data_IF_690816442865
#
_entry.id   IF_690816442865
#
_cell.length_a   1.000
_cell.length_b   1.000
_cell.length_c   1.000
_cell.angle_alpha   90.00
_cell.angle_beta   90.00
_cell.angle_gamma   90.00
#
_symmetry.space_group_name_H-M   'P 1'
#
loop_
_entity.id
_entity.type
_entity.pdbx_description
1 polymer ?
#
# COMPACT_ATOMS: atom_id res chain seq x y z
N UNK A 1 10.52 49.83 -20.85
CA UNK A 1 9.09 49.27 -19.81
C UNK A 1 8.39 48.35 -20.96
N UNK A 2 8.68 47.55 -21.43
CA UNK A 2 7.73 46.27 -21.90
C UNK A 2 7.43 44.98 -20.68
N UNK A 3 6.10 44.90 -20.70
CA UNK A 3 5.26 43.68 -19.92
C UNK A 3 5.52 42.26 -20.03
N UNK A 4 6.76 41.83 -19.97
CA UNK A 4 6.47 40.34 -19.82
C UNK A 4 6.12 39.84 -18.03
N UNK A 5 4.75 40.32 -17.66
CA UNK A 5 4.03 39.27 -16.91
C UNK A 5 3.21 38.46 -17.93
N UNK A 6 3.67 37.49 -17.95
CA UNK A 6 3.41 36.09 -18.59
C UNK A 6 2.71 35.41 -17.08
N UNK A 7 1.42 35.68 -16.99
CA UNK A 7 0.00 35.24 -16.13
C UNK A 7 0.64 33.67 -16.21
N UNK A 8 1.91 33.28 -14.58
CA UNK A 8 2.41 31.88 -14.47
C UNK A 8 0.61 31.21 -13.82
N UNK A 9 0.06 30.44 -15.24
CA UNK A 9 -0.99 29.55 -14.69
C UNK A 9 -0.55 28.77 -13.29
N UNK A 10 -1.47 29.61 -12.19
CA UNK A 10 -1.42 29.02 -10.99
C UNK A 10 -2.08 27.40 -10.53
N UNK A 11 -1.33 26.75 -10.81
CA UNK A 11 -1.47 25.43 -10.84
C UNK A 11 -2.61 24.96 -9.34
N UNK A 12 -3.51 24.02 -9.93
CA UNK A 12 -4.18 23.92 -8.66
C UNK A 12 -3.41 22.81 -7.58
N UNK A 13 -3.05 22.49 -6.09
CA UNK A 13 -2.96 21.98 -5.54
C UNK A 13 -2.85 20.67 -5.37
N UNK A 14 -1.98 19.76 -5.28
CA UNK A 14 -2.05 18.32 -4.99
C UNK A 14 -2.11 18.03 -3.70
N UNK A 15 -2.51 16.73 -3.63
CA UNK A 15 -2.87 15.75 -2.55
C UNK A 15 -2.30 14.56 -2.91
N UNK A 16 -1.42 14.20 -2.67
CA UNK A 16 -1.10 12.79 -3.17
C UNK A 16 -1.48 11.63 -1.47
N UNK A 17 -2.62 10.61 -2.09
CA UNK A 17 -2.99 9.63 -1.33
C UNK A 17 -2.23 8.37 -1.18
N UNK A 18 -1.57 7.63 -0.48
CA UNK A 18 -0.93 6.78 -0.89
C UNK A 18 -1.74 5.36 -0.48
N UNK A 19 -1.80 4.45 -0.52
CA UNK A 19 -1.96 2.66 -0.34
C UNK A 19 -1.75 2.41 0.72
N UNK A 20 -2.14 0.69 1.13
CA UNK A 20 -2.20 0.12 2.29
C UNK A 20 -0.59 0.15 2.69
N UNK A 21 -0.21 0.01 3.60
CA UNK A 21 1.08 0.66 4.20
C UNK A 21 1.88 1.92 3.98
N UNK A 22 1.12 2.70 3.14
CA UNK A 22 1.69 3.93 2.42
C UNK A 22 2.11 5.03 4.14
N UNK A 23 1.42 4.77 5.01
CA UNK A 23 1.52 5.14 6.54
C UNK A 23 1.85 4.80 7.59
N UNK A 24 2.94 5.26 8.51
CA UNK A 24 3.25 4.76 9.81
C UNK A 24 3.14 6.00 10.59
N UNK A 25 3.02 5.64 12.07
CA UNK A 25 3.23 6.76 13.09
C UNK A 25 2.42 6.02 13.85
N UNK A 26 2.03 6.82 15.43
CA UNK A 26 1.25 6.56 16.25
C UNK A 26 -0.45 5.85 15.77
N UNK A 27 -1.34 6.36 14.87
CA UNK A 27 -2.52 6.23 14.53
C UNK A 27 -2.22 4.70 13.75
N UNK A 28 -1.52 4.27 13.63
CA UNK A 28 -0.98 3.01 12.87
C UNK A 28 -0.61 1.87 14.05
N UNK A 29 0.62 2.04 14.78
CA UNK A 29 1.58 1.33 15.99
C UNK A 29 1.54 2.44 17.13
N UNK A 30 1.21 2.22 18.26
CA UNK A 30 1.09 3.37 19.02
C UNK A 30 2.54 3.63 19.55
N UNK A 31 2.92 4.78 20.06
CA UNK A 31 4.21 5.23 19.90
C UNK A 31 5.07 5.16 19.20
N UNK A 32 4.76 4.86 17.81
CA UNK A 32 5.25 5.16 16.95
C UNK A 32 6.09 6.38 16.11
N UNK A 33 4.77 7.86 17.17
CA UNK A 33 5.09 9.38 16.46
C UNK A 33 4.18 9.91 15.11
N UNK A 34 4.78 10.72 15.01
CA UNK A 34 4.02 11.67 13.75
C UNK A 34 4.03 10.69 12.35
N UNK A 35 3.07 10.53 11.78
CA UNK A 35 2.36 9.99 10.76
C UNK A 35 3.11 10.63 9.11
N UNK A 36 3.94 9.73 8.98
CA UNK A 36 4.91 9.79 7.35
C UNK A 36 4.78 8.33 6.93
N UNK A 37 5.79 8.19 5.62
CA UNK A 37 5.68 7.12 4.90
C UNK A 37 6.33 5.88 5.56
N UNK A 38 7.03 6.34 6.12
CA UNK A 38 8.01 5.25 6.92
C UNK A 38 9.28 4.54 5.64
N UNK A 39 8.58 2.93 6.14
CA UNK A 39 9.65 1.89 5.49
C UNK A 39 8.87 2.32 4.06
N UNK A 40 7.42 2.42 3.55
CA UNK A 40 6.82 2.85 2.08
C UNK A 40 7.43 3.91 1.45
N UNK A 41 8.50 5.28 2.17
CA UNK A 41 9.24 5.98 1.77
C UNK A 41 9.85 5.39 0.91
N UNK A 42 10.57 4.26 0.44
CA UNK A 42 11.20 3.51 -0.73
C UNK A 42 10.11 3.76 -2.00
N UNK A 43 9.47 3.77 -1.91
CA UNK A 43 8.38 3.77 -2.87
C UNK A 43 7.68 4.57 -3.18
N UNK A 44 7.19 5.49 -2.21
CA UNK A 44 6.73 6.77 -2.36
C UNK A 44 7.61 8.08 -2.78
N UNK A 45 8.55 8.35 -2.27
CA UNK A 45 9.34 9.50 -2.09
C UNK A 45 10.00 9.73 -3.62
N UNK A 46 10.32 8.76 -4.43
CA UNK A 46 10.58 8.76 -5.92
C UNK A 46 9.11 9.39 -7.13
N UNK A 47 8.45 9.30 -6.36
CA UNK A 47 6.93 10.27 -6.30
C UNK A 47 7.00 11.67 -6.39
N UNK A 48 6.89 11.44 -4.80
CA UNK A 48 7.34 13.25 -3.96
C UNK A 48 8.17 13.82 -5.18
N UNK A 49 9.46 13.29 -4.65
CA UNK A 49 10.93 14.16 -5.36
C UNK A 49 9.97 14.57 -7.10
N UNK A 50 9.59 13.53 -7.93
CA UNK A 50 8.97 14.05 -9.03
C UNK A 50 8.01 15.17 -9.21
N UNK A 51 6.91 15.18 -8.03
CA UNK A 51 6.06 16.27 -8.22
C UNK A 51 6.88 17.49 -7.80
N UNK A 52 7.58 17.26 -6.89
CA UNK A 52 8.63 18.51 -6.84
C UNK A 52 9.55 18.95 -8.08
N UNK A 53 9.73 18.26 -8.89
CA UNK A 53 10.61 18.44 -10.09
C UNK A 53 9.66 19.08 -10.82
N UNK A 54 8.69 19.00 -10.89
CA UNK A 54 7.35 19.82 -11.49
C UNK A 54 7.25 21.45 -10.88
N UNK A 55 8.08 21.45 -9.89
CA UNK A 55 7.51 23.03 -9.44
C UNK A 55 6.60 22.98 -8.57
N UNK A 56 6.06 21.83 -7.72
CA UNK A 56 4.88 22.13 -6.33
C UNK A 56 6.33 22.22 -5.40
N UNK A 57 5.83 22.63 -3.72
CA UNK A 57 6.17 22.42 -2.88
C UNK A 57 5.66 22.23 -1.97
N UNK A 58 6.01 21.26 -1.01
CA UNK A 58 5.43 20.35 0.07
C UNK A 58 5.36 21.66 1.22
N UNK A 59 4.11 21.46 1.53
CA UNK A 59 3.24 21.98 2.70
C UNK A 59 2.85 23.70 2.37
N UNK A 60 3.04 23.80 0.73
CA UNK A 60 2.22 24.89 0.05
C UNK A 60 1.51 24.53 -1.27
N UNK A 61 1.59 23.84 -1.85
CA UNK A 61 0.53 23.28 -3.19
C UNK A 61 0.79 21.43 -3.39
N UNK A 62 1.80 21.44 -2.33
CA UNK A 62 1.75 19.46 -2.47
C UNK A 62 1.53 19.38 -0.81
N UNK A 63 0.75 18.69 -0.99
CA UNK A 63 0.71 17.62 0.54
C UNK A 63 0.35 16.08 0.35
N UNK A 64 0.41 15.40 1.52
CA UNK A 64 0.20 14.23 1.20
C UNK A 64 -0.88 13.97 2.49
N UNK A 65 -1.30 12.88 2.19
CA UNK A 65 -2.90 12.46 3.00
C UNK A 65 -2.09 11.49 3.69
N UNK A 66 -1.41 11.62 4.93
CA UNK A 66 -0.66 10.57 5.97
C UNK A 66 -2.00 10.11 6.36
N UNK A 67 -3.06 9.01 6.55
CA UNK A 67 -4.49 8.27 7.32
C UNK A 67 -3.92 6.84 7.76
N UNK A 68 -4.37 6.82 8.37
CA UNK A 68 -4.99 5.11 9.12
C UNK A 68 -5.66 3.92 8.53
N UNK A 69 -4.67 3.40 7.56
CA UNK A 69 -5.46 2.71 6.49
C UNK A 69 -5.57 1.77 7.09
N UNK A 70 -5.88 1.08 8.42
CA UNK A 70 -6.27 0.09 8.93
C UNK A 70 -8.15 0.43 9.03
N UNK A 71 -8.35 1.35 8.92
CA UNK A 71 -9.92 2.13 9.29
C UNK A 71 -10.44 1.31 7.90
N UNK A 72 -11.92 1.75 8.09
CA UNK A 72 -12.83 1.62 6.85
C UNK A 72 -11.96 2.74 5.56
N UNK A 73 -11.92 2.94 4.67
CA UNK A 73 -11.98 4.05 3.66
C UNK A 73 -12.91 4.93 3.44
N UNK A 74 -13.98 5.15 4.12
CA UNK A 74 -14.94 6.14 4.56
C UNK A 74 -14.56 6.88 5.59
N UNK A 75 -14.36 6.14 6.98
CA UNK A 75 -13.73 6.69 8.02
C UNK A 75 -12.66 7.23 7.63
N UNK A 76 -11.47 6.80 7.08
CA UNK A 76 -10.53 7.19 6.45
C UNK A 76 -10.66 8.79 5.81
N UNK A 77 -11.38 9.12 5.00
CA UNK A 77 -12.21 9.96 4.13
C UNK A 77 -12.69 11.49 4.91
N UNK A 78 -13.12 10.91 6.06
CA UNK A 78 -13.77 11.88 7.30
C UNK A 78 -12.58 11.92 7.77
N UNK A 79 -11.90 11.27 8.70
CA UNK A 79 -11.23 12.10 9.57
C UNK A 79 -9.55 12.36 9.05
N UNK A 80 -9.34 12.41 7.68
CA UNK A 80 -8.14 12.57 6.81
C UNK A 80 -7.96 13.35 6.08
N UNK A 81 -8.63 13.09 4.70
CA UNK A 81 -9.03 13.83 4.10
C UNK A 81 -9.52 15.11 4.11
N UNK A 82 -10.54 14.98 4.61
CA UNK A 82 -11.33 16.03 4.77
C UNK A 82 -10.93 17.12 4.88
N UNK A 83 -10.38 16.60 6.37
CA UNK A 83 -9.57 18.04 7.24
C UNK A 83 -8.63 18.55 6.63
N UNK A 84 -7.94 17.92 5.74
CA UNK A 84 -6.87 17.86 4.92
C UNK A 84 -7.30 18.97 3.75
N UNK A 85 -7.94 18.53 2.86
CA UNK A 85 -8.87 19.44 2.04
C UNK A 85 -8.79 21.00 1.97
N UNK A 86 -9.60 20.98 3.07
CA UNK A 86 -9.74 21.60 3.95
C UNK A 86 -8.83 23.30 4.43
N UNK A 87 -7.64 22.58 4.79
CA UNK A 87 -6.80 23.07 4.93
C UNK A 87 -6.10 23.47 3.62
N UNK A 88 -6.21 22.70 2.89
CA UNK A 88 -5.73 23.02 1.56
C UNK A 88 -5.81 24.37 1.05
N UNK A 89 -7.32 23.86 0.59
CA UNK A 89 -7.89 25.27 0.01
C UNK A 89 -7.84 26.58 1.00
N UNK A 90 -7.45 26.50 2.11
CA UNK A 90 -7.50 27.57 3.22
C UNK A 90 -5.89 28.12 2.75
N UNK A 91 -5.17 27.52 2.83
CA UNK A 91 -3.55 27.99 1.86
C UNK A 91 -3.80 28.67 0.44
N UNK A 92 -4.31 27.67 -0.03
CA UNK A 92 -4.40 27.99 -1.56
C UNK A 92 -5.52 28.83 -2.40
N UNK A 93 -6.23 29.80 -1.37
CA UNK A 93 -7.13 30.66 -2.42
C UNK A 93 -8.46 29.79 -2.66
N UNK A 94 -9.01 28.86 -2.00
CA UNK A 94 -10.30 28.26 -2.18
C UNK A 94 -10.14 27.17 -3.59
N UNK A 95 -8.79 26.94 -4.65
CA UNK A 95 -8.60 26.05 -5.41
C UNK A 95 -9.16 25.26 -5.54
N UNK A 96 -9.63 24.27 -6.38
CA UNK A 96 -10.09 23.03 -6.26
C UNK A 96 -8.67 22.26 -6.84
N UNK A 97 -8.43 21.20 -6.26
CA UNK A 97 -7.24 20.18 -5.87
C UNK A 97 -7.48 19.36 -6.70
N UNK A 98 -6.42 18.62 -7.05
CA UNK A 98 -5.45 17.63 -8.06
C UNK A 98 -5.61 16.75 -6.74
N UNK A 99 -6.18 15.17 -7.11
CA UNK A 99 -5.62 13.99 -5.95
C UNK A 99 -4.88 12.98 -7.17
N UNK A 100 -3.73 12.36 -6.59
CA UNK A 100 -2.86 11.50 -6.78
C UNK A 100 -2.75 10.62 -5.84
N UNK A 101 -3.84 9.31 -6.29
CA UNK A 101 -4.24 8.14 -5.30
C UNK A 101 -3.12 7.09 -5.77
N UNK A 102 -2.82 6.35 -5.09
CA UNK A 102 -2.10 4.85 -5.10
C UNK A 102 -2.94 3.99 -4.60
N UNK A 103 -3.40 2.73 -5.11
CA UNK A 103 -3.61 1.81 -4.78
C UNK A 103 -5.30 1.78 -4.08
N UNK A 104 -5.49 1.77 -2.99
CA UNK A 104 -6.70 1.75 -2.20
C UNK A 104 -6.89 3.45 -1.31
N UNK A 105 -5.40 4.06 -1.75
CA UNK A 105 -5.42 5.50 -1.19
C UNK A 105 -6.67 5.94 -2.33
N UNK A 106 -6.77 5.40 -3.55
CA UNK A 106 -7.98 5.91 -4.39
C UNK A 106 -9.63 5.58 -4.09
N UNK A 107 -9.53 4.41 -3.07
CA UNK A 107 -10.75 4.40 -2.51
C UNK A 107 -11.25 5.06 -1.40
N UNK A 108 -10.15 5.80 -0.38
CA UNK A 108 -10.03 6.60 0.44
C UNK A 108 -10.67 8.10 -0.01
N UNK A 109 -10.26 8.35 -1.87
CA UNK A 109 -10.45 9.55 -2.57
C UNK A 109 -12.20 9.40 -2.81
N UNK A 110 -12.28 8.20 -3.32
CA UNK A 110 -13.77 8.15 -3.70
C UNK A 110 -14.90 8.18 -3.01
N UNK A 111 -14.31 7.75 -1.38
CA UNK A 111 -15.34 7.63 -0.32
C UNK A 111 -15.63 8.83 -0.46
N UNK A 112 -14.57 10.16 -0.30
CA UNK A 112 -14.71 11.69 -0.17
C UNK A 112 -15.60 12.18 -1.28
N UNK A 113 -15.18 11.70 -2.38
CA UNK A 113 -15.80 12.46 -3.57
C UNK A 113 -17.25 12.09 -4.19
N UNK A 114 -17.53 10.87 -3.53
CA UNK A 114 -18.90 9.94 -3.71
C UNK A 114 -19.66 10.38 -2.65
N UNK A 115 -19.59 10.73 -1.87
CA UNK A 115 -20.11 10.99 -0.04
C UNK A 115 -20.81 12.42 -0.10
N UNK A 116 -22.05 12.58 0.41
CA UNK A 116 -22.97 13.51 0.94
C UNK A 116 -22.30 14.60 1.15
N UNK A 117 -20.59 14.82 1.90
CA UNK A 117 -20.27 16.26 2.48
C UNK A 117 -19.35 16.23 1.62
N UNK A 118 -19.10 16.53 0.15
CA UNK A 118 -18.24 16.58 -0.90
C UNK A 118 -18.59 17.59 -1.13
N UNK A 119 -17.44 18.88 -1.06
CA UNK A 119 -17.87 20.11 -1.33
C UNK A 119 -17.48 20.87 -2.78
N UNK A 120 -17.59 20.08 -3.72
CA UNK A 120 -16.97 20.09 -5.01
C UNK A 120 -16.08 20.76 -5.30
N UNK A 121 -14.91 20.52 -4.70
CA UNK A 121 -13.32 20.65 -4.71
C UNK A 121 -12.66 20.45 -5.24
N UNK A 122 -13.09 18.98 -5.73
CA UNK A 122 -11.44 18.26 -6.05
C UNK A 122 -12.25 19.03 -8.36
N UNK A 123 -10.82 18.48 -9.04
CA UNK A 123 -10.68 18.65 -9.73
C UNK A 123 -10.23 17.90 -11.08
N UNK A 124 -9.26 17.31 -10.66
CA UNK A 124 -9.01 16.03 -10.97
C UNK A 124 -8.57 14.80 -10.41
N UNK A 125 -9.16 13.74 -10.30
CA UNK A 125 -8.89 12.42 -9.74
C UNK A 125 -8.01 11.08 -10.36
N UNK A 126 -6.41 11.30 -9.77
CA UNK A 126 -5.76 10.24 -11.20
C UNK A 126 -5.40 9.27 -10.16
N UNK A 127 -6.05 7.96 -10.46
CA UNK A 127 -6.07 6.62 -9.79
C UNK A 127 -4.83 5.71 -10.42
N UNK A 128 -4.04 5.57 -9.24
CA UNK A 128 -2.53 4.77 -10.30
C UNK A 128 -2.95 3.44 -9.46
N UNK A 129 -3.51 2.24 -9.82
CA UNK A 129 -3.57 0.71 -9.67
C UNK A 129 -4.85 0.44 -8.79
N UNK A 130 -5.64 1.53 -8.98
CA UNK A 130 -6.59 1.81 -7.55
C UNK A 130 -7.32 0.16 -7.77
N UNK A 131 -7.90 -0.54 -6.82
CA UNK A 131 -8.60 -1.70 -6.94
C UNK A 131 -10.30 -1.48 -6.70
N UNK A 132 -10.70 -0.51 -8.01
CA UNK A 132 -11.54 0.04 -8.40
C UNK A 132 -12.88 -1.12 -7.81
N UNK A 133 -12.96 -2.41 -8.17
CA UNK A 133 -13.66 -3.52 -8.02
C UNK A 133 -13.44 -4.96 -6.59
N UNK A 134 -11.95 -4.50 -6.06
CA UNK A 134 -11.53 -5.46 -5.04
C UNK A 134 -10.24 -6.05 -5.74
N UNK A 135 -9.51 -6.56 -4.75
CA UNK A 135 -8.36 -7.81 -5.26
C UNK A 135 -8.83 -8.75 -4.65
N UNK A 136 -8.50 -10.34 -5.68
CA UNK A 136 -8.88 -11.18 -5.07
C UNK A 136 -7.68 -12.09 -4.19
N UNK A 137 -6.72 -10.81 -4.19
CA UNK A 137 -5.86 -12.06 -2.64
C UNK A 137 -6.18 -11.49 -0.97
N UNK A 138 -7.38 -10.56 -1.35
CA UNK A 138 -7.48 -10.06 0.10
C UNK A 138 -8.55 -11.06 0.79
N UNK A 139 -8.63 -11.90 -0.12
CA UNK A 139 -10.03 -13.09 0.37
C UNK A 139 -9.04 -13.96 1.37
N UNK A 140 -7.62 -14.31 1.11
CA UNK A 140 -6.89 -14.99 1.54
C UNK A 140 -6.61 -14.43 3.05
N UNK A 141 -6.33 -13.41 2.90
CA UNK A 141 -5.76 -12.45 4.31
C UNK A 141 -7.17 -12.52 5.34
N UNK A 142 -8.34 -12.10 4.65
CA UNK A 142 -9.75 -11.83 5.14
C UNK A 142 -10.34 -12.48 6.37
N UNK A 143 -10.05 -14.45 5.33
CA UNK A 143 -10.61 -15.59 5.97
C UNK A 143 -9.88 -16.36 6.42
N UNK A 144 -8.44 -16.04 5.94
CA UNK A 144 -7.57 -17.21 6.64
C UNK A 144 -6.47 -16.61 7.65
N UNK A 145 -6.63 -14.94 7.71
CA UNK A 145 -5.64 -14.36 8.10
C UNK A 145 -3.84 -14.65 7.79
N UNK A 146 -3.81 -14.81 6.78
CA UNK A 146 -2.61 -14.91 5.90
C UNK A 146 -2.81 -14.74 4.31
N UNK A 147 -1.12 -13.94 3.97
CA UNK A 147 -1.22 -14.08 2.94
C UNK A 147 -1.06 -14.71 1.88
N UNK A 148 -1.26 -15.19 0.31
CA UNK A 148 -1.42 -16.11 0.01
C UNK A 148 0.31 -16.54 -0.30
N UNK A 149 -0.21 -17.91 -0.07
CA UNK A 149 1.25 -18.63 -0.40
C UNK A 149 2.48 -18.09 -0.67
N UNK A 150 3.84 -19.01 -0.65
CA UNK A 150 4.79 -18.76 -0.22
C UNK A 150 5.69 -18.59 -1.85
N UNK A 151 4.44 -18.79 -3.23
CA UNK A 151 4.74 -19.40 -4.43
C UNK A 151 4.40 -17.86 -5.36
N UNK A 152 4.06 -16.46 -4.44
CA UNK A 152 3.68 -15.78 -5.56
C UNK A 152 5.07 -14.06 -5.57
N UNK A 153 6.18 -14.27 -6.25
CA UNK A 153 7.23 -13.74 -6.76
C UNK A 153 7.11 -12.06 -7.26
N UNK A 154 5.60 -12.01 -7.47
CA UNK A 154 5.08 -10.70 -8.22
C UNK A 154 5.33 -9.23 -7.63
N UNK A 155 4.80 -9.19 -6.22
CA UNK A 155 4.51 -8.19 -5.18
C UNK A 155 5.96 -8.38 -3.87
N UNK A 156 6.94 -8.15 -4.02
CA UNK A 156 7.89 -8.60 -3.32
C UNK A 156 7.88 -7.58 -1.96
N UNK A 157 8.47 -6.53 -2.62
CA UNK A 157 8.17 -5.04 -1.34
C UNK A 157 7.01 -5.52 -0.45
N UNK A 158 5.64 -5.39 -0.91
CA UNK A 158 4.75 -5.49 -0.06
C UNK A 158 5.00 -7.13 1.11
N UNK A 159 4.91 -8.29 0.29
CA UNK A 159 5.21 -9.20 1.12
C UNK A 159 6.81 -8.65 2.42
N UNK A 160 7.05 -8.17 2.14
CA UNK A 160 8.33 -7.83 3.34
C UNK A 160 7.68 -6.91 3.89
N UNK A 161 7.01 -5.79 3.62
CA UNK A 161 6.36 -4.93 4.48
C UNK A 161 5.40 -5.43 5.89
N UNK A 162 4.64 -6.79 5.25
CA UNK A 162 3.68 -7.29 5.33
C UNK A 162 4.06 -8.25 6.34
N UNK A 163 4.91 -9.08 6.36
CA UNK A 163 5.60 -9.92 7.33
C UNK A 163 6.28 -9.36 8.19
N UNK A 164 6.99 -8.28 8.20
CA UNK A 164 7.60 -7.23 9.41
C UNK A 164 6.65 -6.88 10.10
N UNK A 165 5.68 -5.97 9.75
CA UNK A 165 4.50 -5.56 10.29
C UNK A 165 3.86 -6.48 10.97
N UNK A 166 3.22 -7.63 10.43
CA UNK A 166 2.57 -8.50 11.14
C UNK A 166 3.51 -9.49 12.33
N UNK A 167 4.67 -9.31 12.24
CA UNK A 167 5.67 -9.58 13.23
C UNK A 167 5.91 -8.68 14.52
N UNK A 168 5.64 -7.38 13.97
CA UNK A 168 5.78 -6.71 15.14
C UNK A 168 4.53 -6.18 16.12
N UNK A 169 3.76 -6.82 15.06
CA UNK A 169 2.40 -5.92 15.74
C UNK A 169 1.90 -7.51 16.61
N UNK A 170 2.08 -8.73 16.14
CA UNK A 170 1.75 -9.45 17.39
C UNK A 170 2.91 -9.65 18.49
N UNK A 171 4.06 -8.83 18.66
CA UNK A 171 4.73 -8.83 19.63
C UNK A 171 4.33 -7.60 20.64
N UNK A 172 3.95 -6.07 19.79
CA UNK A 172 3.19 -4.97 20.53
C UNK A 172 2.06 -5.81 21.13
N UNK A 173 0.79 -6.20 20.82
CA UNK A 173 -0.73 -6.70 21.70
C UNK A 173 -0.61 -7.92 22.14
N UNK A 174 0.69 -9.05 22.27
CA UNK A 174 1.19 -10.11 22.41
C UNK A 174 0.21 -11.09 22.31
N UNK A 175 -0.23 -11.01 20.63
CA UNK A 175 -1.25 -11.76 20.42
C UNK A 175 -0.37 -13.02 18.85
N UNK A 176 -1.46 -14.03 19.16
CA UNK A 176 -0.78 -15.12 18.05
C UNK A 176 -1.61 -14.84 16.57
N UNK A 177 -1.81 -15.53 15.75
CA UNK A 177 -2.83 -15.64 14.83
C UNK A 177 -4.85 -15.66 15.06
N UNK A 178 -4.83 -14.42 15.21
CA UNK A 178 -6.83 -14.26 15.66
C UNK A 178 -6.76 -13.98 14.82
N UNK A 179 -7.93 -14.19 14.06
CA UNK A 179 -8.78 -13.58 12.93
C UNK A 179 -9.56 -12.75 13.24
N UNK A 180 -10.20 -13.12 14.32
CA UNK A 180 -11.10 -11.68 15.24
C UNK A 180 -10.63 -10.66 15.28
N UNK A 181 -8.92 -10.78 15.71
CA UNK A 181 -8.07 -9.64 15.87
C UNK A 181 -8.02 -9.05 14.87
N UNK A 182 -7.38 -10.06 13.36
CA UNK A 182 -7.37 -9.08 12.20
C UNK A 182 -8.64 -8.67 12.16
N UNK A 183 -9.90 -8.93 12.11
CA UNK A 183 -11.20 -8.07 11.39
C UNK A 183 -11.38 -7.19 12.14
N UNK A 184 -11.39 -7.15 13.47
CA UNK A 184 -11.61 -5.92 14.28
C UNK A 184 -10.31 -4.66 14.24
N UNK A 185 -8.94 -5.25 13.32
CA UNK A 185 -7.65 -4.45 13.56
C UNK A 185 -7.49 -3.57 12.00
N UNK A 186 -7.86 -4.61 10.89
CA UNK A 186 -7.91 -4.18 9.74
C UNK A 186 -8.96 -3.96 8.92
N UNK A 187 -9.75 -3.18 9.39
CA UNK A 187 -11.62 -3.01 8.88
C UNK A 187 -11.00 -3.06 7.22
N UNK A 188 -10.31 -2.12 6.68
CA UNK A 188 -10.06 -1.94 5.39
C UNK A 188 -9.98 -2.99 4.38
N UNK A 189 -9.35 -4.02 4.70
CA UNK A 189 -9.17 -5.42 3.78
C UNK A 189 -10.09 -6.06 3.61
N UNK A 190 -11.03 -6.12 4.66
CA UNK A 190 -12.61 -6.48 3.92
C UNK A 190 -13.15 -5.27 2.47
N UNK A 191 -12.86 -4.54 2.81
CA UNK A 191 -13.31 -3.35 1.86
C UNK A 191 -12.15 -3.60 0.76
N UNK A 192 -11.39 -4.40 0.00
CA UNK A 192 -10.71 -4.95 -0.72
C UNK A 192 -11.01 -5.73 -1.21
N UNK A 193 -11.97 -6.94 -0.56
CA UNK A 193 -12.70 -8.11 -1.47
C UNK A 193 -13.07 -7.52 -2.74
N UNK A 194 -13.28 -8.60 -3.52
CA UNK A 194 -13.70 -8.54 -4.85
C UNK A 194 -15.14 -7.85 -4.52
N UNK A 195 -16.07 -7.43 -4.77
CA UNK A 195 -17.49 -6.43 -4.95
C UNK A 195 -17.93 -7.49 -6.39
N UNK A 196 -19.69 -7.27 -6.36
CA UNK A 196 -20.57 -7.77 -6.91
C UNK A 196 -20.07 -7.11 -8.58
N UNK A 197 -19.42 -6.27 -8.98
CA UNK A 197 -19.01 -5.38 -9.93
C UNK A 197 -17.69 -6.05 -10.39
N UNK A 198 -16.58 -6.90 -9.67
CA UNK A 198 -16.15 -7.81 -9.97
C UNK A 198 -16.39 -8.95 -10.80
N UNK A 199 -17.54 -9.80 -9.61
CA UNK A 199 -18.52 -10.93 -10.08
C UNK A 199 -17.75 -11.73 -9.98
N UNK A 200 -18.08 -13.18 -9.81
CA UNK A 200 -17.85 -14.46 -9.04
C UNK A 200 -16.40 -14.95 -9.64
N UNK A 201 -15.79 -15.36 -8.11
CA UNK A 201 -14.30 -15.00 -8.15
C UNK A 201 -13.85 -16.29 -7.45
N UNK A 202 -14.77 -16.84 -6.68
CA UNK A 202 -14.70 -18.36 -6.34
C UNK A 202 -15.13 -19.68 -6.76
N UNK A 203 -14.59 -20.66 -6.71
CA UNK A 203 -15.11 -21.57 -7.77
C UNK A 203 -14.89 -23.31 -7.00
N UNK A 204 -15.82 -24.08 -7.21
CA UNK A 204 -15.17 -25.52 -6.97
C UNK A 204 -15.07 -26.25 -8.01
N UNK A 205 -13.88 -27.08 -8.34
CA UNK A 205 -13.54 -27.78 -9.40
C UNK A 205 -14.74 -29.88 -8.51
N UNK A 206 -15.21 -29.64 -10.00
CA UNK A 206 -16.23 -30.74 -9.51
C UNK A 206 -14.90 -32.27 -9.94
N UNK A 207 -15.61 -33.21 -9.46
CA UNK A 207 -14.28 -34.74 -9.95
C UNK A 207 -14.21 -34.55 -11.49
N UNK A 208 -15.14 -34.19 -12.44
CA UNK A 208 -15.32 -33.85 -13.86
C UNK A 208 -14.01 -32.99 -14.74
N UNK A 209 -14.16 -32.42 -13.63
CA UNK A 209 -12.71 -31.06 -14.13
C UNK A 209 -13.90 -29.53 -14.26
N UNK A 210 -15.33 -29.96 -14.22
CA UNK A 210 -16.11 -28.47 -14.17
C UNK A 210 -15.87 -27.73 -13.11
N UNK A 211 -16.02 -26.24 -13.31
CA UNK A 211 -15.82 -25.05 -12.53
C UNK A 211 -16.96 -24.74 -11.94
N UNK A 212 -17.36 -24.96 -11.27
CA UNK A 212 -18.39 -24.26 -10.58
C UNK A 212 -18.48 -22.71 -9.96
N UNK A 213 -18.77 -21.66 -10.54
CA UNK A 213 -18.55 -20.54 -9.51
C UNK A 213 -19.66 -20.18 -8.32
N UNK A 214 -18.90 -20.46 -7.75
CA UNK A 214 -20.19 -19.43 -6.32
C UNK A 214 -20.02 -18.11 -6.69
N UNK A 215 -21.63 -18.49 -6.64
CA UNK A 215 -22.15 -16.62 -6.88
C UNK A 215 -21.57 -15.54 -5.73
N UNK A 216 -21.22 -14.56 -6.27
CA UNK A 216 -20.87 -13.82 -5.21
C UNK A 216 -21.94 -12.82 -4.22
N UNK A 217 -23.26 -12.84 -5.08
CA UNK A 217 -24.49 -13.10 -4.22
C UNK A 217 -25.07 -13.95 -2.69
N UNK A 218 -24.60 -15.09 -3.25
CA UNK A 218 -24.69 -16.31 -2.10
C UNK A 218 -23.63 -16.45 -0.93
N UNK A 219 -22.53 -15.86 -1.18
CA UNK A 219 -21.07 -15.19 -0.07
C UNK A 219 -21.55 -14.86 0.76
N UNK A 220 -21.03 -14.99 1.96
CA UNK A 220 -21.04 -14.87 3.57
C UNK A 220 -20.64 -13.70 3.30
N UNK A 221 -19.28 -13.45 3.59
CA UNK A 221 -19.01 -12.30 3.10
C UNK A 221 -18.86 -11.66 1.65
N UNK A 222 -18.89 -10.26 1.92
CA UNK A 222 -19.38 -9.24 0.65
C UNK A 222 -18.57 -7.98 1.28
N UNK A 223 -18.14 -7.60 -0.03
CA UNK A 223 -17.69 -5.60 -0.10
C UNK A 223 -18.96 -4.89 -0.20
N UNK A 224 -19.46 -4.96 0.79
CA UNK A 224 -20.68 -3.36 0.54
C UNK A 224 -20.16 -2.01 0.74
N UNK A 225 -19.29 -1.95 0.64
CA UNK A 225 -18.55 -0.37 0.63
C UNK A 225 -18.03 -0.40 -0.49
N UNK A 226 -17.66 -1.34 -1.11
CA UNK A 226 -17.48 -0.99 -2.81
C UNK A 226 -18.63 -1.46 -3.95
N UNK A 227 -19.68 -2.02 -3.27
CA UNK A 227 -20.80 -2.74 -3.87
C UNK A 227 -21.41 -0.57 -4.09
N UNK A 228 -21.48 -0.25 -2.99
CA UNK A 228 -22.19 1.26 -2.44
C UNK A 228 -21.33 2.14 -3.53
N UNK A 229 -19.91 2.38 -3.92
CA UNK A 229 -19.32 3.15 -4.29
C UNK A 229 -19.50 2.73 -5.75
N UNK A 230 -20.04 1.52 -6.21
CA UNK A 230 -19.91 1.24 -7.82
C UNK A 230 -21.41 1.34 -8.15
N UNK A 231 -22.49 0.90 -7.43
CA UNK A 231 -23.40 1.50 -7.58
C UNK A 231 -24.00 2.88 -8.03
N UNK A 232 -23.11 3.58 -7.12
CA UNK A 232 -23.51 5.23 -7.27
C UNK A 232 -22.07 5.87 -7.83
N UNK A 233 -21.29 4.93 -9.01
CA UNK A 233 -20.18 5.68 -9.51
C UNK A 233 -20.23 6.90 -9.99
N UNK A 234 -20.93 6.50 -10.95
CA UNK A 234 -21.50 7.92 -12.40
C UNK A 234 -21.74 9.24 -11.31
N UNK A 235 -22.16 8.92 -10.46
CA UNK A 235 -21.62 10.46 -9.26
C UNK A 235 -20.44 10.98 -9.49
N UNK A 236 -19.49 10.30 -9.52
CA UNK A 236 -17.75 11.36 -10.02
C UNK A 236 -17.95 12.10 -11.37
N UNK A 237 -18.94 11.42 -11.88
CA UNK A 237 -19.06 11.86 -13.82
C UNK A 237 -19.78 13.66 -13.31
N UNK A 238 -21.21 13.37 -12.66
CA UNK A 238 -22.21 14.20 -12.60
C UNK A 238 -21.57 15.31 -11.77
N UNK A 239 -20.50 15.10 -10.75
CA UNK A 239 -20.16 16.20 -10.18
C UNK A 239 -18.60 16.67 -10.69
N UNK A 240 -18.53 17.00 -11.84
CA UNK A 240 -17.34 16.81 -13.17
C UNK A 240 -16.14 16.87 -12.29
N UNK A 241 -16.04 15.49 -11.88
CA UNK A 241 -14.34 15.36 -11.72
C UNK A 241 -13.53 15.08 -12.71
N UNK A 242 -12.55 15.28 -13.42
CA UNK A 242 -12.07 14.64 -14.35
C UNK A 242 -11.45 13.26 -14.15
N UNK A 243 -11.87 12.18 -14.61
CA UNK A 243 -10.87 10.64 -13.90
C UNK A 243 -9.98 10.65 -14.83
N UNK A 244 -8.57 10.19 -14.23
CA UNK A 244 -7.37 9.43 -15.21
C UNK A 244 -7.47 8.26 -14.21
N UNK A 245 -7.06 7.23 -14.94
CA UNK A 245 -6.56 5.95 -14.40
C UNK A 245 -5.59 5.19 -15.53
N UNK A 246 -4.03 5.29 -14.17
CA UNK A 246 -3.40 4.41 -14.63
C UNK A 246 -2.69 3.22 -14.03
N UNK A 247 -3.13 2.20 -15.15
CA UNK A 247 -3.03 0.59 -14.89
C UNK A 247 -1.56 0.07 -15.12
N UNK A 248 -1.10 -0.74 -14.49
CA UNK A 248 -0.22 -1.67 -14.76
C UNK A 248 -0.31 -3.22 -15.21
N UNK A 249 0.56 -3.73 -16.03
CA UNK A 249 0.54 -5.05 -16.96
C UNK A 249 1.50 -6.15 -16.49
N UNK A 250 1.33 -7.03 -17.43
CA UNK A 250 2.52 -8.22 -17.48
C UNK A 250 2.87 -9.07 -15.85
N UNK A 251 2.06 -8.80 -15.19
CA UNK A 251 2.06 -9.51 -13.65
C UNK A 251 0.95 -10.73 -13.66
N UNK A 252 1.69 -11.42 -13.23
CA UNK A 252 0.32 -12.94 -12.46
C UNK A 252 0.05 -11.89 -11.59
N UNK A 253 -1.35 -12.10 -11.67
CA UNK A 253 -2.55 -11.32 -10.45
C UNK A 253 -3.60 -12.24 -10.35
N UNK A 254 -3.87 -13.09 -9.45
CA UNK A 254 -5.09 -14.18 -9.22
C UNK A 254 -6.34 -13.42 -10.03
N UNK A 255 -7.10 -13.91 -10.35
CA UNK A 255 -8.56 -13.57 -10.87
C UNK A 255 -9.60 -14.45 -10.31
N UNK A 256 -9.10 -15.71 -9.61
CA UNK A 256 -10.24 -16.47 -9.53
C UNK A 256 -9.57 -17.36 -8.74
N UNK A 257 -10.29 -18.00 -7.37
CA UNK A 257 -9.65 -19.18 -6.56
C UNK A 257 -10.43 -20.20 -6.51
N UNK A 258 -10.00 -21.34 -6.55
CA UNK A 258 -10.64 -22.36 -6.52
C UNK A 258 -10.72 -22.70 -5.36
N UNK A 259 -11.94 -23.03 -4.41
CA UNK A 259 -11.82 -23.73 -3.14
C UNK A 259 -12.87 -24.75 -3.10
N UNK A 260 -12.36 -25.63 -1.96
CA UNK A 260 -13.44 -26.65 -1.31
C UNK A 260 -14.04 -25.99 -0.29
N UNK A 261 -15.15 -27.10 -0.57
CA UNK A 261 -16.22 -26.59 0.62
C UNK A 261 -15.76 -26.87 2.14
N UNK A 262 -15.12 -26.28 3.01
CA UNK A 262 -14.70 -26.29 4.49
C UNK A 262 -16.31 -26.23 4.97
N UNK A 263 -16.58 -27.28 6.33
CA UNK A 263 -17.26 -27.15 7.19
C UNK A 263 -16.95 -26.16 8.65
N UNK A 264 -15.36 -25.47 8.23
CA UNK A 264 -15.49 -24.75 9.29
C UNK A 264 -15.83 -23.32 9.68
N UNK A 265 -16.75 -22.98 10.40
CA UNK A 265 -17.67 -21.89 10.74
C UNK A 265 -16.54 -20.36 11.08
N UNK A 266 -15.04 -21.06 11.39
CA UNK A 266 -14.26 -19.58 11.92
C UNK A 266 -13.74 -19.18 10.97
N UNK A 267 -12.99 -19.77 9.90
CA UNK A 267 -11.91 -19.60 8.82
C UNK A 267 -12.99 -20.37 7.52
N UNK A 268 -12.75 -19.14 6.15
CA UNK A 268 -12.71 -19.57 5.14
C UNK A 268 -14.46 -20.12 5.13
N UNK A 269 -15.10 -19.08 5.46
CA UNK A 269 -16.42 -19.30 5.54
C UNK A 269 -17.37 -19.15 4.16
N UNK A 270 -16.60 -19.27 2.86
CA UNK A 270 -16.92 -19.16 1.66
C UNK A 270 -16.35 -20.10 1.12
N UNK A 271 -14.88 -20.95 1.45
CA UNK A 271 -14.42 -21.58 0.82
C UNK A 271 -12.85 -21.97 1.19
N UNK A 272 -12.02 -23.34 1.74
CA UNK A 272 -11.00 -23.31 1.92
C UNK A 272 -9.85 -22.69 0.70
N UNK A 273 -8.89 -22.15 0.40
CA UNK A 273 -8.52 -22.10 -1.21
C UNK A 273 -7.47 -23.57 -1.23
N UNK A 274 -7.33 -23.48 -2.34
CA UNK A 274 -6.77 -24.33 -3.14
C UNK A 274 -5.55 -24.23 -4.09
N UNK A 275 -6.15 -23.68 -5.00
CA UNK A 275 -5.22 -23.17 -5.84
C UNK A 275 -5.47 -21.83 -6.93
N UNK A 276 -4.98 -20.63 -7.50
CA UNK A 276 -5.62 -19.83 -7.69
C UNK A 276 -5.28 -19.42 -9.66
N UNK A 277 -6.16 -19.14 -10.32
CA UNK A 277 -6.02 -19.14 -11.59
C UNK A 277 -5.55 -17.63 -11.64
N UNK A 278 -4.52 -17.12 -12.51
CA UNK A 278 -3.88 -15.94 -12.74
C UNK A 278 -3.96 -15.38 -14.27
N UNK A 279 -4.04 -14.00 -13.93
CA UNK A 279 -3.93 -13.51 -15.49
C UNK A 279 -2.51 -12.42 -15.73
N UNK A 280 -1.80 -12.33 -16.75
CA UNK A 280 -1.11 -11.69 -16.91
C UNK A 280 -1.53 -9.35 -17.18
N UNK A 281 -3.03 -9.78 -17.32
CA UNK A 281 -3.61 -8.47 -17.61
C UNK A 281 -3.89 -8.12 -16.00
N UNK A 282 -2.81 -7.65 -14.98
CA UNK A 282 -3.05 -7.17 -13.83
C UNK A 282 -1.28 -6.51 -13.33
N UNK A 283 -1.25 -5.95 -12.19
CA UNK A 283 -0.15 -6.01 -12.15
C UNK A 283 0.67 -6.61 -10.77
N UNK A 284 0.08 -7.60 -10.55
CA UNK A 284 0.35 -8.55 -9.34
C UNK A 284 -0.17 -8.13 -8.25
N UNK A 285 -1.39 -7.32 -7.98
CA UNK A 285 -2.24 -7.34 -6.60
C UNK A 285 -3.53 -6.87 -7.77
N UNK A 286 -4.11 -6.38 -8.78
CA UNK A 286 -5.11 -5.58 -9.65
C UNK A 286 -5.43 -6.09 -10.69
N UNK A 287 -6.17 -6.76 -11.01
CA UNK A 287 -6.63 -7.08 -12.03
C UNK A 287 -7.11 -5.70 -13.44
N UNK A 288 -6.98 -5.49 -14.01
CA UNK A 288 -7.84 -4.89 -15.02
C UNK A 288 -9.47 -5.16 -15.14
N UNK A 289 -9.70 -5.97 -14.85
CA UNK A 289 -11.51 -6.34 -14.58
C UNK A 289 -12.03 -5.85 -13.33
N UNK A 290 -10.93 -5.14 -12.44
CA UNK A 290 -11.07 -4.77 -11.27
C UNK A 290 -10.87 -2.84 -11.47
N UNK A 291 -9.76 -2.55 -11.67
CA UNK A 291 -9.41 -1.67 -12.05
C UNK A 291 -10.16 -0.72 -13.13
N UNK A 292 -10.77 -1.06 -14.65
CA UNK A 292 -10.74 -0.50 -15.63
C UNK A 292 -12.75 -0.23 -15.11
N UNK A 293 -13.38 -0.48 -14.17
CA UNK A 293 -15.08 -0.38 -14.13
C UNK A 293 -15.48 1.24 -13.96
N UNK A 294 -14.84 2.23 -14.23
CA UNK A 294 -15.01 3.69 -14.21
C UNK A 294 -14.87 3.98 -15.65
N UNK A 295 -15.57 5.15 -15.83
CA UNK A 295 -16.02 5.81 -17.29
C UNK A 295 -14.36 7.00 -16.83
N UNK A 296 -13.43 6.45 -17.36
CA UNK A 296 -12.32 7.09 -16.83
C UNK A 296 -11.17 7.18 -18.74
N UNK A 297 -10.25 8.43 -18.03
CA UNK A 297 -9.37 8.12 -19.38
C UNK A 297 -8.25 7.26 -18.85
N UNK A 298 -8.02 6.16 -19.27
CA UNK A 298 -7.01 4.48 -19.37
C UNK A 298 -6.24 5.23 -20.01
N UNK A 299 -4.86 4.69 -18.98
CA UNK A 299 -3.42 4.43 -19.49
C UNK A 299 -3.26 3.12 -18.55
N UNK A 300 -2.52 2.09 -19.99
CA UNK A 300 -1.84 1.07 -19.64
C UNK A 300 -0.17 1.49 -19.68
N UNK A 301 0.40 0.67 -18.61
CA UNK A 301 1.64 0.44 -19.04
C UNK A 301 2.17 -0.93 -18.32
N UNK A 302 3.48 -1.46 -19.21
CA UNK A 302 3.84 -2.88 -18.48
C UNK A 302 4.86 -2.59 -17.00
N UNK A 303 4.43 -3.36 -15.97
CA UNK A 303 4.66 -2.70 -14.82
C UNK A 303 4.27 -3.67 -13.77
N UNK A 304 4.12 -3.66 -12.32
CA UNK A 304 3.92 -4.14 -11.17
C UNK A 304 3.09 -3.13 -10.50
N UNK A 305 2.68 -3.56 -9.18
CA UNK A 305 1.75 -2.42 -8.13
C UNK A 305 2.15 -1.89 -7.72
N UNK A 306 3.83 -1.90 -7.91
CA UNK A 306 4.70 -1.32 -6.85
C UNK A 306 5.15 -0.07 -8.07
N UNK A 307 6.47 -0.72 -9.02
CA UNK A 307 6.79 0.11 -10.13
C UNK A 307 5.85 0.95 -10.70
N UNK A 308 4.54 0.82 -11.01
CA UNK A 308 3.25 2.11 -11.52
C UNK A 308 3.94 3.55 -10.83
N UNK A 309 4.34 3.59 -9.24
CA UNK A 309 4.53 4.83 -8.60
C UNK A 309 5.66 5.42 -9.48
N UNK A 310 6.77 4.84 -10.15
CA UNK A 310 8.25 5.53 -10.82
C UNK A 310 7.43 5.71 -12.45
N UNK A 311 6.69 4.48 -12.96
CA UNK A 311 6.65 4.54 -14.28
C UNK A 311 5.32 5.47 -15.00
N UNK A 312 4.67 5.42 -14.06
CA UNK A 312 3.65 6.55 -13.90
C UNK A 312 3.83 8.23 -14.43
N UNK A 313 5.29 8.48 -13.73
CA UNK A 313 5.69 9.54 -13.60
C UNK A 313 5.60 10.68 -14.43
N UNK A 314 5.76 10.22 -15.81
CA UNK A 314 5.54 11.30 -17.15
C UNK A 314 4.07 11.26 -17.04
N UNK A 315 2.78 10.49 -17.28
CA UNK A 315 1.87 10.05 -17.17
C UNK A 315 1.39 11.21 -16.48
N UNK A 316 1.28 11.24 -15.03
CA UNK A 316 0.87 11.85 -14.02
C UNK A 316 1.37 13.36 -14.23
N UNK A 317 2.75 13.83 -14.37
CA UNK A 317 2.90 15.49 -14.82
C UNK A 317 2.04 15.61 -16.09
N UNK A 318 2.03 14.78 -17.31
CA UNK A 318 1.25 15.10 -18.28
C UNK A 318 -0.04 15.60 -18.26
N UNK A 319 -0.78 15.04 -17.50
CA UNK A 319 -2.11 15.14 -16.77
C UNK A 319 -2.56 16.41 -15.91
N UNK A 320 -1.47 16.23 -14.91
CA UNK A 320 -1.48 17.44 -14.35
C UNK A 320 -1.10 19.35 -14.76
N UNK A 321 -0.05 19.06 -15.85
CA UNK A 321 0.55 20.17 -16.59
C UNK A 321 0.11 20.39 -18.05
N UNK A 322 -1.36 19.40 -18.58
CA UNK A 322 -1.28 19.79 -20.00
C UNK A 322 -0.08 19.65 -20.87
N UNK A 323 0.87 18.88 -20.66
CA UNK A 323 1.94 18.84 -21.80
C UNK A 323 2.64 17.80 -21.53
N UNK A 324 3.15 17.03 -22.69
CA UNK A 324 3.89 15.93 -22.68
C UNK A 324 5.16 15.91 -21.83
N UNK A 325 5.35 14.85 -20.80
CA UNK A 325 6.77 15.32 -19.95
C UNK A 325 7.38 13.22 -20.56
N UNK A 326 8.74 13.34 -20.39
CA UNK A 326 9.45 11.99 -21.14
C UNK A 326 10.38 12.18 -19.25
N UNK A 327 10.56 10.87 -19.01
CA UNK A 327 11.66 10.48 -18.66
C UNK A 327 12.63 9.83 -18.95
N UNK A 328 13.83 10.06 -18.13
CA UNK A 328 14.97 8.86 -18.52
C UNK A 328 14.57 7.48 -18.10
N UNK A 329 14.86 6.53 -18.69
CA UNK A 329 14.44 5.24 -17.76
C UNK A 329 15.66 5.07 -17.02
N UNK A 330 15.04 4.68 -15.58
CA UNK A 330 15.81 4.41 -14.71
C UNK A 330 15.21 3.00 -14.39
N UNK A 331 15.83 1.89 -14.78
CA UNK A 331 15.73 0.55 -14.27
C UNK A 331 16.00 0.35 -12.92
N UNK A 332 16.60 1.25 -12.25
CA UNK A 332 17.21 0.52 -10.37
C UNK A 332 15.82 0.31 -10.00
N UNK A 333 15.91 -1.51 -9.77
CA UNK A 333 15.02 -1.78 -8.81
C UNK A 333 15.10 -1.82 -7.62
N UNK A 334 14.29 -1.27 -6.44
CA UNK A 334 14.77 -1.19 -5.14
C UNK A 334 15.00 -3.01 -4.58
N UNK A 335 16.14 -2.74 -3.80
CA UNK A 335 16.63 -3.99 -3.18
C UNK A 335 16.54 -4.17 -2.00
N UNK A 336 15.30 -3.94 -1.15
CA UNK A 336 14.90 -4.15 0.01
C UNK A 336 15.40 -5.37 0.91
N UNK A 337 15.77 -5.20 2.02
CA UNK A 337 16.19 -5.99 3.24
C UNK A 337 14.87 -6.11 3.90
N UNK A 338 14.60 -6.61 4.83
CA UNK A 338 14.23 -6.58 6.22
C UNK A 338 14.82 -7.66 7.27
N UNK A 339 15.07 -6.94 8.10
CA UNK A 339 15.86 -7.69 9.62
C UNK A 339 15.00 -7.75 10.72
N UNK A 340 14.79 -8.48 11.53
CA UNK A 340 13.76 -9.12 12.27
C UNK A 340 14.42 -9.37 13.64
N UNK A 341 14.84 -8.53 14.85
CA UNK A 341 15.48 -9.29 15.51
C UNK A 341 14.81 -9.11 16.97
N UNK A 342 14.97 -10.10 17.80
CA UNK A 342 14.34 -10.11 19.29
C UNK A 342 14.86 -10.14 20.57
N UNK A 343 14.62 -10.01 21.25
CA UNK A 343 15.63 -9.59 22.45
C UNK A 343 16.99 -8.99 22.20
N UNK A 344 16.99 -7.89 21.83
CA UNK A 344 18.46 -6.88 21.29
C UNK A 344 18.69 -5.91 22.86
N UNK A 345 20.24 -6.00 23.25
CA UNK A 345 20.38 -4.49 24.01
C UNK A 345 20.13 -3.74 23.46
N UNK A 346 20.80 -3.42 22.31
CA UNK A 346 21.30 -2.48 21.16
C UNK A 346 22.10 -3.39 19.62
N UNK A 347 21.40 -2.02 18.78
CA UNK A 347 21.69 -2.35 17.23
C UNK A 347 22.10 -1.19 16.76
N UNK A 348 23.60 -1.22 16.08
CA UNK A 348 24.47 0.11 15.58
C UNK A 348 24.13 -0.24 13.85
N UNK A 349 23.62 0.49 12.85
CA UNK A 349 23.87 0.58 11.74
C UNK A 349 24.64 1.67 11.02
N UNK A 350 25.64 1.75 10.41
CA UNK A 350 26.66 2.38 9.32
C UNK A 350 27.43 3.49 10.51
N UNK A 351 27.81 3.13 11.66
CA UNK A 351 28.31 3.63 13.21
C UNK A 351 27.21 4.49 13.37
N UNK A 352 26.23 4.85 12.69
CA UNK A 352 24.67 5.12 14.05
C UNK A 352 24.48 4.16 15.02
N UNK A 353 24.89 4.85 15.99
CA UNK A 353 24.49 3.86 17.38
C UNK A 353 23.18 4.23 17.77
N UNK A 354 22.70 3.14 17.81
CA UNK A 354 20.90 3.29 18.16
C UNK A 354 20.65 3.20 19.56
N UNK A 355 21.44 3.65 20.11
CA UNK A 355 21.29 3.88 21.81
C UNK A 355 20.13 4.19 22.30
N UNK A 356 19.89 3.98 23.80
CA UNK A 356 18.25 3.74 24.86
C UNK A 356 17.63 5.52 24.43
N UNK A 357 18.14 6.16 23.66
CA UNK A 357 17.51 7.53 23.15
C UNK A 357 16.63 7.52 21.98
N UNK A 358 16.69 6.37 21.37
CA UNK A 358 15.45 5.97 20.77
C UNK A 358 14.16 5.49 21.31
N UNK A 359 13.20 6.84 22.20
CA UNK A 359 11.84 6.52 22.66
C UNK A 359 11.39 5.37 21.47
N UNK A 360 10.34 4.10 22.50
CA UNK A 360 9.76 3.57 21.25
C UNK A 360 8.81 4.41 20.19
N UNK A 361 8.98 3.79 18.91
CA UNK A 361 9.46 5.19 17.99
C UNK A 361 9.62 4.77 17.16
N UNK A 362 9.74 5.65 15.33
CA UNK A 362 9.74 5.21 14.05
C UNK A 362 11.02 6.27 14.27
N UNK A 363 12.33 5.74 13.55
CA UNK A 363 13.47 6.38 12.59
C UNK A 363 13.69 5.87 11.45
N UNK A 364 13.48 7.05 10.48
CA UNK A 364 14.05 6.98 9.20
C UNK A 364 15.08 8.00 8.64
N UNK A 365 16.10 7.24 8.07
CA UNK A 365 17.09 7.78 7.47
C UNK A 365 17.09 7.43 6.08
N UNK A 366 18.56 8.09 4.86
CA UNK A 366 18.08 7.88 3.57
C UNK A 366 17.90 6.61 3.19
N UNK A 367 18.52 5.86 3.34
CA UNK A 367 18.48 4.30 3.33
C UNK A 367 17.77 3.17 4.51
N UNK A 368 17.29 3.78 5.59
CA UNK A 368 17.58 2.57 6.62
C UNK A 368 16.17 3.42 7.49
N UNK A 369 15.38 2.14 7.92
CA UNK A 369 14.07 2.34 8.46
C UNK A 369 13.87 1.56 9.55
N UNK A 370 14.04 1.93 10.46
CA UNK A 370 13.83 1.44 11.95
C UNK A 370 12.79 1.28 12.86
N UNK A 371 11.90 0.62 13.38
CA UNK A 371 10.95 0.46 14.28
C UNK A 371 11.54 0.03 15.15
N UNK A 372 11.46 0.09 16.80
CA UNK A 372 11.80 -0.33 17.87
C UNK A 372 10.44 -0.39 18.37
N UNK A 373 10.28 -1.81 19.27
CA UNK A 373 9.15 -1.40 20.69
C UNK A 373 9.86 -3.06 21.35
N UNK A 374 9.73 -2.42 22.59
CA UNK A 374 10.72 -2.70 23.87
C UNK A 374 11.66 -3.45 23.37
N UNK A 375 11.86 -4.77 23.36
CA UNK A 375 13.65 -5.00 22.99
C UNK A 375 13.51 -5.51 21.69
N UNK A 376 12.55 -5.68 21.12
CA UNK A 376 12.56 -6.12 19.37
C UNK A 376 12.58 -5.36 18.49
N UNK A 377 13.47 -5.02 17.41
CA UNK A 377 13.55 -4.16 16.70
C UNK A 377 13.69 -4.91 14.91
N UNK A 378 12.36 -3.77 14.28
CA UNK A 378 12.28 -4.37 12.75
C UNK A 378 12.86 -3.19 12.03
N UNK A 379 14.15 -3.71 10.84
CA UNK A 379 14.63 -2.40 10.28
C UNK A 379 14.75 -3.04 8.97
N UNK A 380 14.41 -2.09 8.05
CA UNK A 380 14.29 -2.16 6.34
C UNK A 380 15.41 -1.35 5.92
N UNK A 381 16.03 -1.93 4.96
CA UNK A 381 17.01 -1.44 4.35
C UNK A 381 17.25 -1.20 3.00
N UNK A 382 17.33 0.03 2.25
CA UNK A 382 17.50 -0.52 0.76
C UNK A 382 18.82 -0.51 0.34
N UNK A 383 19.64 -1.88 0.08
CA UNK A 383 20.38 -2.69 -0.42
C UNK A 383 21.84 -1.69 -1.46
N UNK A 384 20.68 -0.42 -1.66
CA UNK A 384 21.86 0.33 -2.64
C UNK A 384 23.09 1.00 -2.57
N UNK A 385 23.49 0.81 -1.29
CA UNK A 385 25.10 0.76 -0.67
C UNK A 385 25.01 -0.04 0.06
N UNK A 386 26.46 -0.53 0.58
CA UNK A 386 26.91 -1.41 2.00
C UNK A 386 26.92 -0.77 3.02
N UNK A 387 26.04 -1.81 4.39
CA UNK A 387 25.52 -1.29 5.39
C UNK A 387 25.99 -2.54 6.65
N UNK A 388 26.63 -1.57 7.13
CA UNK A 388 27.55 -2.50 8.57
C UNK A 388 26.04 -2.26 9.94
N UNK A 389 25.88 -3.40 9.94
CA UNK A 389 25.21 -4.05 11.46
C UNK A 389 26.23 -4.34 12.59
N UNK A 390 26.11 -4.07 13.59
CA UNK A 390 26.54 -4.19 14.56
C UNK A 390 25.22 -4.96 15.33
N UNK A 391 24.86 -6.03 16.41
CA UNK A 391 23.92 -6.66 16.32
C UNK A 391 24.30 -6.88 18.26
N UNK A 392 23.88 -6.26 18.91
CA UNK A 392 24.50 -6.96 20.63
C UNK A 392 23.10 -7.49 21.15
N UNK A 393 23.35 -8.35 22.06
CA UNK A 393 22.81 -9.22 22.68
C UNK A 393 22.42 -8.69 24.27
N UNK A 394 21.47 -9.07 24.93
CA UNK A 394 21.83 -9.14 26.07
C UNK A 394 22.56 -10.07 26.79
N UNK A 395 23.47 -10.26 27.82
CA UNK A 395 24.14 -10.90 28.64
C UNK A 395 22.57 -11.97 29.01
N UNK A 396 23.53 -13.42 28.65
CA UNK A 396 22.71 -14.76 29.19
C UNK A 396 21.27 -14.78 28.39
N UNK A 397 20.61 -14.11 27.59
CA UNK A 397 19.59 -14.04 27.18
C UNK A 397 20.09 -14.85 25.42
N UNK A 398 18.67 -15.73 24.61
CA UNK A 398 18.76 -15.72 22.96
C UNK A 398 18.58 -14.77 22.87
N UNK A 399 19.29 -14.15 21.51
CA UNK A 399 18.51 -13.09 20.99
C UNK A 399 18.40 -13.84 19.06
N UNK A 400 16.97 -13.44 18.93
CA UNK A 400 17.15 -14.02 17.64
C UNK A 400 17.20 -13.20 16.25
N UNK A 401 17.55 -13.71 15.36
CA UNK A 401 17.35 -12.57 13.90
C UNK A 401 16.82 -13.10 12.88
N UNK A 402 16.48 -12.71 12.47
CA UNK A 402 16.24 -13.12 10.40
C UNK A 402 15.83 -12.08 9.67
N UNK A 403 16.61 -12.31 8.42
CA UNK A 403 16.79 -11.89 7.74
C UNK A 403 15.79 -12.12 6.60
N UNK A 404 15.58 -11.22 6.02
CA UNK A 404 14.30 -11.43 4.41
C UNK A 404 15.15 -10.57 3.49
N UNK A 405 15.27 -11.61 2.68
CA UNK A 405 16.28 -10.61 0.83
C UNK A 405 15.31 -10.97 0.05
N UNK A 406 15.86 -10.17 -0.90
CA UNK A 406 15.42 -10.40 -1.88
C UNK A 406 16.30 -11.41 -3.15
N UNK A 407 16.36 -12.85 -3.52
CA UNK A 407 17.17 -13.21 -4.07
C UNK A 407 17.33 -12.44 -5.64
N UNK A 408 18.35 -12.69 -6.65
CA UNK A 408 18.55 -12.33 -7.70
C UNK A 408 17.48 -13.45 -9.20
N UNK A 409 16.27 -14.24 -8.45
CA UNK A 409 15.93 -14.84 -8.41
C UNK A 409 14.20 -14.13 -8.97
N UNK A 410 14.00 -12.95 -8.03
CA UNK A 410 12.73 -12.26 -7.67
C UNK A 410 12.11 -13.85 -6.31
N UNK A 411 12.74 -14.67 -5.59
CA UNK A 411 12.51 -15.41 -4.71
C UNK A 411 12.70 -14.87 -3.30
N UNK A 412 12.07 -14.72 -2.20
CA UNK A 412 12.36 -14.82 -0.80
C UNK A 412 13.21 -15.36 -0.43
N UNK A 413 14.76 -15.23 0.32
CA UNK A 413 15.15 -16.01 1.39
C UNK A 413 14.70 -15.83 2.74
N UNK A 414 14.98 -16.54 3.47
CA UNK A 414 14.90 -16.30 5.03
C UNK A 414 15.50 -17.12 5.77
N UNK A 415 16.86 -16.10 6.56
CA UNK A 415 17.78 -16.68 7.22
C UNK A 415 17.64 -16.41 8.68
N UNK A 416 17.44 -17.56 9.55
CA UNK A 416 17.10 -17.38 11.13
C UNK A 416 18.50 -18.13 11.19
N UNK A 417 18.90 -16.87 12.49
CA UNK A 417 20.35 -16.96 13.50
C UNK A 417 20.15 -16.81 14.87
N UNK A 418 20.17 -17.46 15.78
CA UNK A 418 20.54 -17.54 17.27
C UNK A 418 21.92 -16.58 17.62
N UNK A 419 21.47 -15.45 18.01
CA UNK A 419 23.16 -15.06 18.63
C UNK A 419 23.43 -14.63 20.02
N UNK A 420 24.49 -15.12 20.18
CA UNK A 420 25.02 -15.11 21.89
C UNK A 420 25.91 -14.63 22.51
N UNK A 421 26.80 -13.52 21.09
CA UNK A 421 27.94 -12.60 21.32
C UNK A 421 27.40 -11.80 19.98
N UNK A 422 28.22 -10.30 20.70
CA UNK A 422 27.88 -9.59 19.15
C UNK A 422 28.70 -10.12 17.91
N UNK A 423 27.56 -9.51 16.87
CA UNK A 423 27.71 -9.88 15.74
C UNK A 423 27.59 -8.66 14.45
N UNK A 424 28.87 -8.87 14.02
CA UNK A 424 28.62 -7.46 13.05
C UNK A 424 28.37 -8.15 11.28
N UNK A 425 27.59 -7.90 10.42
CA UNK A 425 27.00 -8.07 9.61
C UNK A 425 27.08 -7.01 8.52
N UNK A 426 28.45 -7.49 7.47
CA UNK A 426 27.87 -6.67 6.30
C UNK A 426 27.10 -7.19 5.23
N UNK A 427 26.27 -6.03 4.73
CA UNK A 427 25.23 -6.42 3.71
C UNK A 427 25.27 -5.35 1.86
#
# INVERSE_FOLDING_TARGET
>A
MFFNSLFKRVENPIIFIPGLFGTFGSDILPGTGKLKFGPAGFVYNPMIKYLKSLGYEEGKNLFICYYNWRNKNYQSSVDYLYPLIKKVKDINGNKKINLVCHSMGGLVARAYIESDFYEKDIDKLILLATPNAGAVEAYYFWEGGDIPYEGIDENIFFKILWKGFIWILKKYYKIDNNLEFYHNYFQSIKELLPSKYYGDYLFVENPDGFKEFLSINEMKIKNEFLDDLNDNRDILYTRGVNIYQVLAYGKKTDAYISVKKDDNEDIWVDGEPLYSVQTIRGDGTVTFKSGCILYSKDTFLKGDHTSILKKSQPIVGSILKGRTYYSKRDNKEENILSIMAENLKDIVVDNVTLNDNLDNGFNDFENICIIKIEDDYWILVNKNKKISLKIKPFNNMLSKVTIIDKEKKGKLSVNKSIIKSTLKIEI
#
